data_IF_766826950458
#
_entry.id   IF_766826950458
#
_cell.length_a   1.000
_cell.length_b   1.000
_cell.length_c   1.000
_cell.angle_alpha   90.00
_cell.angle_beta   90.00
_cell.angle_gamma   90.00
#
_symmetry.space_group_name_H-M   'P 1'
#
loop_
_entity.id
_entity.type
_entity.pdbx_description
1 polymer ?
#
# COMPACT_ATOMS: atom_id res chain seq x y z
N UNK A 1 13.46 -3.10 12.56
CA UNK A 1 13.20 -3.80 11.46
C UNK A 1 11.89 -4.45 11.13
N UNK A 2 11.14 -4.28 10.89
CA UNK A 2 9.75 -4.40 10.41
C UNK A 2 9.16 -3.52 8.32
N UNK A 3 10.46 -3.86 8.20
CA UNK A 3 10.49 -3.72 6.87
C UNK A 3 9.78 -4.21 5.15
N UNK A 4 9.52 -5.79 5.84
CA UNK A 4 9.77 -6.76 4.62
C UNK A 4 7.61 -7.72 4.66
N UNK A 5 7.04 -6.80 5.59
CA UNK A 5 5.71 -7.97 5.55
C UNK A 5 4.58 -7.78 4.72
N UNK A 6 4.91 -6.87 3.74
CA UNK A 6 3.81 -6.21 2.79
C UNK A 6 3.76 -7.32 1.47
N UNK A 7 4.59 -8.16 1.33
CA UNK A 7 4.73 -8.86 0.14
C UNK A 7 4.68 -10.79 0.41
N UNK A 8 4.72 -11.19 2.15
CA UNK A 8 4.82 -12.59 2.33
C UNK A 8 4.11 -13.42 3.25
N UNK A 9 2.50 -12.68 2.76
CA UNK A 9 1.66 -13.20 3.65
C UNK A 9 1.07 -15.02 2.85
N UNK A 10 2.24 -15.36 2.06
CA UNK A 10 1.35 -16.36 1.18
C UNK A 10 2.16 -18.07 1.04
N UNK A 11 2.92 -18.28 1.70
CA UNK A 11 3.90 -20.11 1.94
C UNK A 11 3.98 -20.66 2.97
N UNK A 12 2.55 -21.37 3.52
CA UNK A 12 2.91 -22.39 4.18
C UNK A 12 3.46 -23.60 3.49
N UNK A 13 4.93 -23.90 3.82
CA UNK A 13 5.32 -25.41 3.63
C UNK A 13 5.04 -26.34 4.83
N UNK A 14 3.52 -27.32 4.15
CA UNK A 14 3.52 -28.64 4.91
C UNK A 14 4.54 -29.71 4.37
N UNK A 15 4.88 -30.44 5.31
CA UNK A 15 5.90 -31.56 5.00
C UNK A 15 5.62 -32.48 4.83
N UNK A 16 5.97 -33.85 4.30
CA UNK A 16 5.36 -34.89 3.30
C UNK A 16 4.78 -36.34 4.38
N UNK A 17 3.81 -36.76 3.47
CA UNK A 17 2.67 -37.22 3.42
C UNK A 17 2.13 -37.83 2.65
N UNK A 18 2.21 -38.92 1.92
CA UNK A 18 1.31 -39.17 0.57
C UNK A 18 0.24 -40.20 1.14
N UNK A 19 -0.97 -39.54 0.62
CA UNK A 19 -2.13 -40.61 0.49
C UNK A 19 -3.12 -40.01 -0.21
N UNK A 20 -3.50 -40.28 -1.34
CA UNK A 20 -4.39 -39.67 -2.00
C UNK A 20 -6.01 -39.91 -1.94
N UNK A 21 -6.68 -38.89 -1.59
CA UNK A 21 -7.71 -38.54 -1.33
C UNK A 21 -8.13 -37.16 -1.97
N UNK A 22 -9.18 -37.12 -3.30
CA UNK A 22 -9.38 -35.96 -3.88
C UNK A 22 -10.49 -35.33 -3.55
N UNK A 23 -10.30 -34.83 -1.97
CA UNK A 23 -11.27 -33.77 -1.50
C UNK A 23 -10.82 -32.64 -2.45
N UNK A 24 -11.70 -32.46 -3.32
CA UNK A 24 -11.94 -30.70 -3.80
C UNK A 24 -11.99 -29.94 -3.10
N UNK A 25 -10.77 -29.35 -2.54
CA UNK A 25 -10.46 -27.94 -1.45
C UNK A 25 -10.65 -26.92 -2.30
N UNK A 26 -11.90 -26.05 -1.51
CA UNK A 26 -12.39 -25.01 -2.09
C UNK A 26 -10.83 -24.38 -2.16
N UNK A 27 -11.20 -23.27 -3.62
CA UNK A 27 -10.19 -22.96 -3.94
C UNK A 27 -10.23 -21.57 -3.18
N UNK A 28 -9.40 -21.94 -2.14
CA UNK A 28 -9.11 -20.31 -1.31
C UNK A 28 -8.47 -19.41 -2.64
N UNK A 29 -9.79 -18.63 -2.92
CA UNK A 29 -9.45 -17.45 -3.83
C UNK A 29 -8.22 -16.45 -2.72
N UNK A 30 -6.94 -16.40 -3.24
CA UNK A 30 -5.66 -15.74 -2.41
C UNK A 30 -6.07 -14.63 -2.30
N UNK A 31 -6.65 -14.08 -1.31
CA UNK A 31 -6.95 -12.78 -0.96
C UNK A 31 -5.82 -11.90 -1.51
N UNK A 32 -6.55 -11.02 -2.21
CA UNK A 32 -5.59 -10.36 -3.10
C UNK A 32 -4.79 -8.96 -2.11
N UNK A 33 -3.82 -9.17 -2.36
CA UNK A 33 -3.38 -8.01 -0.49
C UNK A 33 -3.81 -6.35 -1.86
N UNK A 34 -4.42 -5.49 -0.80
CA UNK A 34 -4.79 -4.43 -1.17
C UNK A 34 -3.68 -3.49 -0.95
N UNK A 35 -3.44 -2.68 -1.72
CA UNK A 35 -1.95 -1.16 -1.39
C UNK A 35 -2.87 0.09 -1.92
N UNK A 36 -2.96 0.77 -0.78
CA UNK A 36 -3.36 2.58 -0.93
C UNK A 36 -2.03 2.89 -1.17
N UNK A 37 -1.64 3.36 -2.70
CA UNK A 37 -0.68 4.59 -2.98
C UNK A 37 -0.98 5.94 -2.62
N UNK A 38 -0.23 6.83 -1.78
CA UNK A 38 -0.73 8.33 -2.01
C UNK A 38 0.61 8.98 -2.38
N UNK A 39 0.99 9.71 -3.43
CA UNK A 39 1.77 10.88 -4.37
C UNK A 39 1.75 11.66 -4.64
N UNK A 40 3.08 12.33 -4.76
CA UNK A 40 3.12 14.10 -4.87
C UNK A 40 2.44 13.67 -6.43
N UNK A 41 2.26 15.46 -6.81
CA UNK A 41 1.41 15.65 -8.04
C UNK A 41 2.53 15.17 -8.86
N UNK A 42 1.65 14.71 -10.24
CA UNK A 42 1.83 14.52 -11.43
C UNK A 42 2.65 15.25 -12.36
N UNK A 43 2.51 16.79 -12.15
CA UNK A 43 3.17 17.26 -12.76
C UNK A 43 4.88 17.46 -12.94
N UNK A 44 5.36 16.27 -11.95
CA UNK A 44 6.93 15.98 -12.11
C UNK A 44 7.07 14.79 -13.22
N UNK A 45 7.53 14.44 -13.75
CA UNK A 45 7.89 13.17 -14.41
C UNK A 45 8.69 12.44 -13.51
N UNK A 46 9.19 12.38 -12.15
CA UNK A 46 9.94 11.80 -11.08
C UNK A 46 8.01 11.11 -10.06
N UNK A 47 7.70 11.70 -10.57
CA UNK A 47 6.24 10.71 -10.15
C UNK A 47 5.16 9.90 -10.43
N UNK A 48 5.19 10.59 -11.90
CA UNK A 48 5.11 9.92 -12.79
C UNK A 48 5.19 8.53 -13.26
N UNK A 49 6.87 9.07 -12.93
CA UNK A 49 7.78 7.18 -13.00
C UNK A 49 7.43 6.50 -12.05
N UNK A 50 6.90 7.28 -10.58
CA UNK A 50 7.35 6.61 -9.42
C UNK A 50 6.03 5.86 -9.33
N UNK A 51 4.29 6.52 -10.07
CA UNK A 51 3.29 6.10 -9.98
C UNK A 51 3.68 4.53 -11.13
N UNK A 52 4.14 5.02 -12.29
CA UNK A 52 4.22 3.45 -13.51
C UNK A 52 5.05 2.47 -12.48
N UNK A 53 5.98 2.57 -11.53
CA UNK A 53 6.84 2.00 -11.05
C UNK A 53 5.96 0.56 -10.18
N UNK A 54 5.30 1.57 -9.06
CA UNK A 54 4.20 1.15 -8.01
C UNK A 54 2.78 0.28 -9.08
N UNK A 55 2.45 0.69 -10.19
CA UNK A 55 1.60 -0.10 -10.76
C UNK A 55 2.01 -1.25 -11.21
N UNK A 56 3.34 -1.13 -12.05
CA UNK A 56 3.90 -2.23 -12.85
C UNK A 56 4.38 -3.39 -11.82
N UNK A 57 4.85 -3.44 -10.32
CA UNK A 57 5.32 -4.00 -9.43
C UNK A 57 3.95 -4.63 -8.79
N UNK A 58 2.66 -3.19 -8.33
CA UNK A 58 1.72 -4.55 -7.81
C UNK A 58 1.31 -5.64 -9.05
N UNK A 59 1.02 -5.41 -10.29
CA UNK A 59 0.51 -6.15 -11.26
C UNK A 59 1.62 -7.38 -11.44
N UNK A 60 3.15 -7.44 -11.61
CA UNK A 60 3.80 -8.55 -11.51
C UNK A 60 3.78 -9.18 -10.35
N UNK A 61 3.38 -8.78 -9.34
CA UNK A 61 3.13 -9.61 -7.60
C UNK A 61 1.84 -10.03 -8.01
N UNK A 62 0.71 -9.67 -8.15
CA UNK A 62 -0.64 -10.20 -8.50
C UNK A 62 -1.24 -9.56 -6.89
N UNK A 63 -1.26 -8.51 -6.78
CA UNK A 63 -1.09 -7.44 -5.84
C UNK A 63 -2.42 -6.06 -6.18
N UNK A 64 -3.18 -5.35 -5.69
CA UNK A 64 -4.26 -4.74 -5.95
C UNK A 64 -3.96 -3.51 -5.44
N UNK A 65 -3.54 -2.54 -6.27
CA UNK A 65 -3.08 -0.88 -5.62
C UNK A 65 -3.91 0.01 -6.31
N UNK A 66 -4.23 0.56 -5.89
CA UNK A 66 -5.25 1.93 -5.80
C UNK A 66 -4.21 3.13 -5.59
N UNK A 67 -3.81 4.09 -6.71
CA UNK A 67 -3.04 5.43 -6.61
C UNK A 67 -3.67 6.22 -6.83
N UNK A 68 -3.52 7.17 -5.87
CA UNK A 68 -4.15 8.37 -5.61
C UNK A 68 -2.83 9.63 -5.79
N UNK A 69 -3.04 10.88 -6.48
CA UNK A 69 -2.02 11.84 -6.13
C UNK A 69 -2.47 12.81 -6.40
N UNK A 70 -1.57 13.71 -5.47
CA UNK A 70 -2.11 15.62 -5.32
C UNK A 70 -2.38 15.67 -6.52
N UNK A 71 -3.22 17.05 -6.48
CA UNK A 71 -3.26 17.49 -7.94
C UNK A 71 -2.35 18.39 -8.38
N UNK A 72 -1.38 19.16 -7.41
CA UNK A 72 0.01 19.18 -7.73
C UNK A 72 0.76 19.34 -6.40
N UNK A 73 2.15 19.54 -6.48
CA UNK A 73 2.99 19.80 -5.98
C UNK A 73 3.06 21.21 -4.37
N UNK A 74 1.64 22.19 -4.70
CA UNK A 74 1.21 22.93 -3.62
C UNK A 74 -0.23 22.09 -3.03
N UNK A 75 -0.48 21.26 -3.68
CA UNK A 75 -1.49 20.45 -2.75
C UNK A 75 -1.44 19.63 -1.52
N UNK A 76 -0.84 20.41 -0.35
CA UNK A 76 -1.01 19.24 0.69
C UNK A 76 -2.22 19.39 1.44
N UNK A 77 -3.00 19.68 1.40
CA UNK A 77 -4.44 19.38 1.71
C UNK A 77 -5.12 18.43 1.29
N UNK A 78 -5.17 18.71 0.07
CA UNK A 78 -6.27 17.70 -0.96
C UNK A 78 -5.06 16.34 -1.05
N UNK A 79 -3.80 16.38 -0.53
CA UNK A 79 -3.03 15.25 -0.76
C UNK A 79 -3.39 13.96 0.51
N UNK A 80 -3.57 14.94 1.69
CA UNK A 80 -4.21 14.36 3.01
C UNK A 80 -5.54 14.32 3.36
N UNK A 81 -6.50 15.15 2.34
CA UNK A 81 -7.68 14.49 1.94
C UNK A 81 -7.89 12.99 1.30
N UNK A 82 -6.97 12.96 0.56
CA UNK A 82 -7.15 12.14 -0.61
C UNK A 82 -6.65 10.50 0.47
N UNK A 83 -5.73 10.81 1.37
CA UNK A 83 -5.31 9.78 2.13
C UNK A 83 -6.18 9.37 3.24
N UNK A 84 -6.59 10.22 3.73
CA UNK A 84 -8.06 10.42 4.57
C UNK A 84 -9.56 8.94 3.97
N UNK A 85 -9.81 9.52 2.44
CA UNK A 85 -10.94 9.23 2.43
C UNK A 85 -9.89 7.53 2.01
N UNK A 86 -9.17 7.12 1.14
CA UNK A 86 -8.43 5.94 1.26
C UNK A 86 -8.97 5.17 2.79
N UNK A 87 -7.78 5.72 4.01
CA UNK A 87 -7.52 5.11 4.87
C UNK A 87 -9.52 5.04 5.74
N UNK A 88 -10.31 4.99 4.95
CA UNK A 88 -11.54 4.66 5.32
C UNK A 88 -12.01 3.59 4.87
N UNK A 89 -11.50 3.40 3.59
CA UNK A 89 -11.45 1.58 3.37
C UNK A 89 -10.71 0.97 3.53
N UNK A 90 -10.93 -0.30 3.24
CA UNK A 90 -10.31 -1.60 3.87
C UNK A 90 -9.04 -1.89 2.74
N UNK A 91 -7.90 -1.59 2.99
CA UNK A 91 -6.88 -1.33 2.67
C UNK A 91 -5.70 -2.37 3.28
N UNK A 92 -4.78 -3.04 3.10
CA UNK A 92 -3.87 -4.10 3.77
C UNK A 92 -2.58 -2.82 3.67
N UNK A 93 -2.40 -2.24 2.91
CA UNK A 93 -0.77 -1.63 3.37
C UNK A 93 -0.95 -0.70 2.44
N UNK A 94 -0.39 0.61 3.32
CA UNK A 94 -0.12 2.44 2.73
C UNK A 94 0.94 2.97 2.26
N UNK A 95 1.18 3.28 0.78
CA UNK A 95 2.48 3.51 0.98
C UNK A 95 2.49 5.05 0.45
N UNK A 96 3.23 5.89 1.45
CA UNK A 96 2.81 7.21 1.35
C UNK A 96 4.24 7.75 0.65
N UNK A 97 4.32 9.04 -0.38
CA UNK A 97 5.25 9.89 -0.84
C UNK A 97 4.06 11.16 -0.14
N UNK A 98 5.03 11.97 0.74
CA UNK A 98 3.89 13.18 1.16
C UNK A 98 4.92 14.69 0.72
N UNK A 99 4.31 15.42 0.44
CA UNK A 99 4.24 16.68 0.22
C UNK A 99 4.97 17.40 0.57
N UNK A 100 5.14 17.47 2.09
CA UNK A 100 5.78 17.78 3.66
C UNK A 100 5.85 17.15 4.44
N UNK A 101 6.76 17.37 5.35
CA UNK A 101 7.39 16.80 6.54
C UNK A 101 5.97 15.90 6.99
N UNK A 102 5.10 16.80 7.83
CA UNK A 102 3.75 16.67 8.15
C UNK A 102 2.17 16.62 8.01
N UNK A 103 2.16 16.63 6.45
CA UNK A 103 1.03 16.84 6.13
C UNK A 103 -0.07 16.05 5.53
N UNK A 104 0.94 14.61 6.04
CA UNK A 104 -0.25 13.52 5.98
C UNK A 104 -0.27 13.13 7.64
N UNK A 105 0.74 13.38 8.42
CA UNK A 105 0.35 12.85 10.15
C UNK A 105 -0.94 12.79 10.30
N UNK A 106 -1.70 13.41 10.38
CA UNK A 106 -3.44 12.94 10.76
C UNK A 106 -3.87 12.15 10.35
N UNK A 107 -3.69 11.87 8.89
CA UNK A 107 -4.24 11.24 7.95
C UNK A 107 -4.16 9.86 8.37
N UNK A 108 -2.90 9.60 8.95
CA UNK A 108 -2.21 8.11 9.23
C UNK A 108 -2.33 7.59 10.21
N UNK A 109 -3.33 8.52 11.66
CA UNK A 109 -3.48 8.00 13.00
C UNK A 109 -4.71 7.06 12.86
N UNK A 110 -6.10 7.01 12.09
CA UNK A 110 -6.83 5.56 11.53
C UNK A 110 -5.71 4.81 11.71
N UNK A 111 -5.12 4.65 10.28
CA UNK A 111 -4.51 3.52 9.46
C UNK A 111 -3.56 2.79 10.46
N UNK A 112 -2.70 4.12 11.43
CA UNK A 112 -2.05 3.67 12.50
C UNK A 112 -2.26 3.00 14.00
N UNK A 113 -3.78 3.46 13.79
CA UNK A 113 -4.94 2.60 15.37
C UNK A 113 -5.36 1.19 14.74
N UNK A 114 -5.66 1.34 13.32
CA UNK A 114 -5.59 -0.21 12.54
C UNK A 114 -4.56 -1.28 12.35
N UNK A 115 -3.28 -0.79 12.80
CA UNK A 115 -2.70 -1.21 12.75
C UNK A 115 -1.98 -2.11 11.61
N UNK A 116 -2.42 -1.16 10.66
CA UNK A 116 -2.14 -1.41 9.10
C UNK A 116 -0.32 -0.78 8.52
N UNK A 117 0.04 -1.58 8.05
CA UNK A 117 1.65 -1.51 7.91
C UNK A 117 1.56 0.30 7.13
N UNK A 118 2.25 1.16 7.22
CA UNK A 118 2.68 2.26 6.64
C UNK A 118 4.33 2.31 5.83
N UNK A 119 4.04 2.48 5.00
CA UNK A 119 5.91 2.56 4.19
C UNK A 119 5.40 3.95 3.35
N UNK A 120 6.54 4.95 3.67
CA UNK A 120 7.08 5.92 3.91
C UNK A 120 8.45 5.93 2.30
N UNK A 121 7.98 6.56 1.57
CA UNK A 121 9.09 6.54 0.34
C UNK A 121 9.28 8.10 -0.07
N UNK A 122 10.56 8.09 -0.88
CA UNK A 122 11.17 9.58 -0.89
C UNK A 122 11.43 10.30 -0.36
N UNK A 123 10.12 10.98 0.60
CA UNK A 123 10.56 12.50 1.43
C UNK A 123 10.22 11.99 2.73
N UNK A 124 11.06 12.18 3.93
CA UNK A 124 10.54 12.05 5.36
C UNK A 124 8.54 12.49 5.70
N UNK A 125 7.97 11.66 6.33
CA UNK A 125 7.57 12.06 7.58
C UNK A 125 7.62 12.37 8.69
N UNK A 126 7.42 13.29 9.46
CA UNK A 126 7.89 13.63 10.66
C UNK A 126 6.87 12.06 11.39
N UNK A 127 7.84 11.13 12.27
CA UNK A 127 7.23 9.84 13.02
C UNK A 127 6.26 10.25 14.48
N UNK A 128 6.58 11.48 14.97
CA UNK A 128 5.86 11.62 16.00
C UNK A 128 4.94 12.91 16.21
#
# INVERSE_FOLDING_TARGET
MRMFNCLKLGTNLLGAGMLAAIVAAPAHAEDTAKVAAIVKGLDNPFFQTMQKGIEEQAKANGVSVSVQAAANMGDATGQADRLTAMAMQDFDCYLVNPISVSNLVQALVPVAQKKKPIVNIDSTIDPE
#
